data_IF_660931954680
#
_entry.id   IF_660931954680
#
_cell.length_a   1.000
_cell.length_b   1.000
_cell.length_c   1.000
_cell.angle_alpha   90.00
_cell.angle_beta   90.00
_cell.angle_gamma   90.00
#
_symmetry.space_group_name_H-M   'P 1'
#
loop_
_entity.id
_entity.type
_entity.pdbx_description
1 polymer ?
#
# COMPACT_ATOMS: atom_id res chain seq x y z
N UNK A 1 -6.74 6.01 27.88
CA UNK A 1 -6.31 6.99 26.85
C UNK A 1 -5.96 6.99 25.59
N UNK A 2 -6.60 7.27 24.48
CA UNK A 2 -5.85 6.50 23.45
C UNK A 2 -4.64 6.03 23.06
N UNK A 3 -4.12 5.31 22.40
CA UNK A 3 -2.45 5.34 22.46
C UNK A 3 -2.11 6.61 21.11
N UNK A 4 -0.89 7.15 21.37
CA UNK A 4 -0.78 8.38 20.34
C UNK A 4 0.11 7.22 19.18
N UNK A 5 -0.01 7.25 18.08
CA UNK A 5 0.61 7.19 16.86
C UNK A 5 1.99 8.12 15.91
N UNK A 6 3.27 7.50 16.37
CA UNK A 6 3.64 8.52 15.41
C UNK A 6 4.25 7.74 13.90
N UNK A 7 3.86 8.71 12.66
CA UNK A 7 4.17 8.08 11.34
C UNK A 7 5.43 9.04 11.06
N UNK A 8 6.09 8.45 11.02
CA UNK A 8 7.57 8.94 9.55
C UNK A 8 6.92 9.00 8.32
N UNK A 9 6.98 10.66 7.60
CA UNK A 9 6.89 10.85 6.07
C UNK A 9 7.81 11.16 5.32
N UNK A 10 8.18 10.82 4.50
CA UNK A 10 8.83 11.24 3.50
C UNK A 10 8.56 12.36 2.78
N UNK A 11 9.40 13.31 3.12
CA UNK A 11 8.50 14.84 2.77
C UNK A 11 8.96 15.58 1.08
N UNK A 12 9.85 14.52 0.83
CA UNK A 12 10.95 15.01 -0.62
C UNK A 12 10.54 13.64 -1.67
N UNK A 13 10.17 12.93 -1.29
CA UNK A 13 9.25 11.62 -2.26
C UNK A 13 8.20 12.45 -2.90
N UNK A 14 7.91 11.48 -4.14
CA UNK A 14 7.05 11.49 -5.43
C UNK A 14 7.29 12.88 -5.91
N UNK A 15 6.71 12.57 -7.08
CA UNK A 15 5.96 14.12 -8.26
C UNK A 15 5.50 15.45 -7.54
N UNK A 16 5.05 15.28 -6.80
CA UNK A 16 4.04 16.47 -6.23
C UNK A 16 5.00 16.97 -4.38
N UNK A 17 5.91 16.16 -4.18
CA UNK A 17 6.55 16.47 -3.03
C UNK A 17 7.28 17.83 -3.18
N UNK A 18 7.18 18.66 -2.11
CA UNK A 18 6.86 18.34 -0.50
C UNK A 18 5.60 18.78 -0.41
N UNK A 19 4.69 19.20 -0.91
CA UNK A 19 3.73 20.33 -1.16
C UNK A 19 2.13 19.51 -1.01
N UNK A 20 1.69 18.66 -1.98
CA UNK A 20 1.37 17.48 -1.50
C UNK A 20 1.43 16.63 -0.61
N UNK A 21 2.30 16.24 -0.04
CA UNK A 21 3.05 15.44 0.81
C UNK A 21 2.42 16.25 2.46
N UNK A 22 3.37 17.24 2.76
CA UNK A 22 3.16 17.85 3.87
C UNK A 22 1.75 18.53 3.89
N UNK A 23 1.17 19.06 2.73
CA UNK A 23 -0.28 18.94 2.84
C UNK A 23 -1.09 18.08 3.41
N UNK A 24 -1.08 17.17 3.26
CA UNK A 24 -1.48 15.83 3.22
C UNK A 24 -1.33 15.02 5.00
N UNK A 25 -0.11 15.60 5.22
CA UNK A 25 0.50 15.63 6.61
C UNK A 25 -0.77 16.13 7.89
N UNK A 26 -1.04 17.39 7.12
CA UNK A 26 -1.55 18.50 8.08
C UNK A 26 -2.99 18.14 7.97
N UNK A 27 -3.27 18.04 6.88
CA UNK A 27 -4.95 17.07 6.84
C UNK A 27 -5.18 15.81 7.51
N UNK A 28 -3.90 15.07 7.92
CA UNK A 28 -4.15 14.06 8.62
C UNK A 28 -4.15 14.36 10.27
N UNK A 29 -3.34 15.25 11.07
CA UNK A 29 -3.20 15.71 12.01
C UNK A 29 -4.43 16.76 12.66
N UNK A 30 -4.91 17.64 11.55
CA UNK A 30 -5.92 17.96 11.56
C UNK A 30 -7.55 17.51 11.67
N UNK A 31 -7.47 16.10 11.84
CA UNK A 31 -8.60 15.27 11.72
C UNK A 31 -8.38 14.07 12.78
N UNK A 32 -7.20 13.78 13.46
CA UNK A 32 -6.90 13.17 14.17
C UNK A 32 -5.86 13.67 14.91
N UNK A 33 -6.21 13.68 16.33
CA UNK A 33 -5.76 14.21 17.57
C UNK A 33 -4.59 13.48 18.52
N UNK A 34 -4.50 11.86 17.72
CA UNK A 34 -3.64 11.05 18.58
C UNK A 34 -2.50 10.78 17.47
N UNK A 35 -2.37 11.46 16.68
CA UNK A 35 -1.38 11.76 15.48
C UNK A 35 -0.21 12.30 15.55
N UNK A 36 1.25 11.88 15.76
CA UNK A 36 2.27 12.69 15.83
C UNK A 36 3.04 12.44 14.55
N UNK A 37 3.10 13.06 13.45
CA UNK A 37 3.95 13.24 12.16
C UNK A 37 5.52 13.65 12.26
N UNK A 38 6.01 13.15 11.83
CA UNK A 38 7.82 13.45 11.68
C UNK A 38 7.61 13.33 10.50
N UNK A 39 7.76 14.75 9.55
CA UNK A 39 8.13 15.13 8.34
C UNK A 39 9.75 15.02 8.07
N UNK A 40 10.43 13.87 7.25
CA UNK A 40 11.31 14.58 6.73
C UNK A 40 12.13 14.81 5.50
N UNK A 41 12.58 15.59 5.62
CA UNK A 41 13.27 16.39 4.24
C UNK A 41 13.79 17.43 4.65
N UNK A 42 14.51 18.29 3.52
CA UNK A 42 15.56 19.61 3.22
C UNK A 42 14.48 20.49 4.89
N UNK A 43 14.91 20.94 5.78
CA UNK A 43 14.22 21.34 7.07
C UNK A 43 13.54 22.95 6.45
N UNK A 44 14.39 23.67 5.73
CA UNK A 44 13.78 24.98 4.99
C UNK A 44 12.84 25.20 4.00
N UNK A 45 12.84 24.11 3.12
CA UNK A 45 11.62 23.88 2.13
C UNK A 45 11.00 22.90 2.86
N UNK A 46 10.86 22.13 3.79
CA UNK A 46 9.02 21.74 4.94
C UNK A 46 8.43 22.87 5.43
N UNK A 47 9.50 23.77 6.12
CA UNK A 47 9.33 24.53 6.98
C UNK A 47 8.95 25.37 6.39
N UNK A 48 8.87 26.07 5.09
CA UNK A 48 8.35 27.30 4.40
C UNK A 48 7.06 26.54 3.94
N UNK A 49 7.09 25.21 3.64
CA UNK A 49 5.25 25.04 2.64
C UNK A 49 4.74 24.70 4.46
N UNK A 50 4.66 24.29 5.12
CA UNK A 50 4.41 24.12 6.51
C UNK A 50 3.54 25.13 7.01
N UNK A 51 4.50 26.32 6.63
CA UNK A 51 4.08 28.11 7.45
C UNK A 51 2.69 28.85 6.31
N UNK A 52 2.57 28.18 5.31
CA UNK A 52 1.05 28.02 4.80
C UNK A 52 -0.26 27.64 5.09
N UNK A 53 0.07 26.62 6.32
CA UNK A 53 -1.36 25.67 7.07
C UNK A 53 -1.41 26.09 8.66
N UNK A 54 -2.26 26.08 8.84
CA UNK A 54 -2.66 26.25 10.29
C UNK A 54 -2.70 24.57 10.69
N UNK A 55 -1.86 24.30 11.51
CA UNK A 55 -2.15 23.14 12.54
C UNK A 55 -1.91 23.20 14.06
N UNK A 56 -2.05 21.85 14.78
CA UNK A 56 -1.27 21.84 16.01
C UNK A 56 0.39 21.94 15.76
N UNK A 57 1.38 22.63 16.40
CA UNK A 57 2.39 22.36 16.14
C UNK A 57 3.14 21.19 17.00
N UNK A 58 2.49 20.83 17.85
CA UNK A 58 3.10 19.68 18.86
C UNK A 58 2.76 18.37 17.98
N UNK A 59 1.91 18.32 16.94
CA UNK A 59 1.56 16.84 16.41
C UNK A 59 2.76 16.94 15.02
N UNK A 60 3.66 17.73 14.40
CA UNK A 60 4.08 17.91 13.38
C UNK A 60 5.46 18.40 14.34
N UNK A 61 6.69 17.49 14.04
CA UNK A 61 8.14 17.71 14.16
C UNK A 61 8.91 17.57 12.40
N UNK A 62 9.24 18.62 12.16
CA UNK A 62 10.11 18.47 11.15
C UNK A 62 11.82 17.93 11.21
N UNK A 63 11.98 16.39 10.70
CA UNK A 63 13.66 16.58 10.27
C UNK A 63 14.08 16.30 9.58
N UNK A 64 15.40 17.22 9.56
CA UNK A 64 16.09 17.39 8.83
C UNK A 64 17.15 16.05 7.88
N UNK A 65 16.72 16.09 6.25
CA UNK A 65 17.25 15.34 5.68
C UNK A 65 17.58 16.04 4.11
N UNK A 66 19.33 16.00 4.21
CA UNK A 66 19.25 16.78 2.87
C UNK A 66 19.60 16.26 1.80
N UNK A 67 19.68 15.04 1.67
CA UNK A 67 19.50 14.34 0.31
C UNK A 67 17.83 13.86 0.00
N UNK A 68 17.88 13.39 -1.28
CA UNK A 68 16.95 12.74 -2.18
C UNK A 68 17.18 11.26 -2.79
N UNK A 69 16.70 10.52 -3.01
CA UNK A 69 16.90 8.91 -3.31
C UNK A 69 15.98 9.41 -4.93
N UNK A 70 16.20 9.62 -6.04
CA UNK A 70 15.72 9.79 -7.24
C UNK A 70 14.91 8.51 -7.64
N UNK A 71 13.91 8.22 -8.27
CA UNK A 71 13.29 7.08 -8.99
C UNK A 71 14.42 6.16 -9.98
N UNK A 72 14.88 6.99 -10.20
CA UNK A 72 16.00 6.25 -11.41
C UNK A 72 17.24 5.54 -10.82
N UNK A 73 17.30 5.75 -9.72
CA UNK A 73 18.68 5.34 -8.98
C UNK A 73 18.58 3.94 -9.07
N UNK A 74 19.58 3.13 -8.75
CA UNK A 74 19.95 1.77 -8.13
C UNK A 74 19.38 1.66 -6.78
N UNK A 75 18.37 1.03 -6.36
CA UNK A 75 17.67 1.10 -4.71
C UNK A 75 19.01 1.17 -3.64
N UNK A 76 19.49 -0.35 -4.45
CA UNK A 76 20.46 -1.25 -3.15
C UNK A 76 21.54 0.08 -2.51
N UNK A 77 22.29 0.39 -3.99
CA UNK A 77 23.34 1.65 -3.76
C UNK A 77 22.55 2.97 -3.24
N UNK A 78 21.54 3.32 -3.55
CA UNK A 78 21.07 4.28 -2.92
C UNK A 78 20.62 4.32 -1.76
N UNK A 79 20.00 3.45 -1.00
CA UNK A 79 19.91 3.12 0.60
C UNK A 79 21.20 3.04 1.06
N UNK A 80 22.39 2.31 0.42
CA UNK A 80 23.40 2.23 1.40
C UNK A 80 24.30 3.70 0.97
N UNK A 81 23.92 4.08 0.34
CA UNK A 81 25.36 5.53 0.13
C UNK A 81 24.91 6.74 0.95
N UNK A 82 23.44 6.80 0.24
CA UNK A 82 22.50 8.38 0.64
C UNK A 82 21.60 8.57 2.10
N UNK A 83 23.09 8.20 3.60
CA UNK A 83 22.14 7.97 4.54
C UNK A 83 21.89 9.09 5.05
N UNK A 84 21.82 10.50 4.92
CA UNK A 84 20.61 11.76 5.33
C UNK A 84 19.64 11.62 4.50
N UNK A 85 19.30 10.56 3.25
CA UNK A 85 18.06 10.89 2.89
C UNK A 85 17.08 10.72 3.50
N UNK A 86 15.63 11.60 2.66
CA UNK A 86 14.78 11.55 3.67
C UNK A 86 13.93 10.48 3.62
N UNK A 87 13.96 9.13 2.99
CA UNK A 87 13.52 7.81 2.84
C UNK A 87 14.11 7.31 3.97
N UNK A 88 15.34 6.95 4.06
CA UNK A 88 16.57 6.80 5.17
C UNK A 88 16.44 7.21 6.44
N UNK A 89 16.46 8.49 6.91
CA UNK A 89 16.31 9.16 7.63
C UNK A 89 14.99 8.54 8.08
N UNK A 90 13.65 8.78 7.86
CA UNK A 90 12.72 8.51 8.25
C UNK A 90 12.37 6.83 8.07
N UNK A 91 13.01 5.87 7.78
CA UNK A 91 12.85 4.36 8.50
C UNK A 91 14.00 4.16 9.40
N UNK A 92 14.67 5.15 9.81
CA UNK A 92 16.16 5.16 11.01
C UNK A 92 14.74 5.28 12.13
N UNK A 93 13.68 6.63 12.19
CA UNK A 93 12.78 6.55 13.16
C UNK A 93 11.96 5.34 13.39
N UNK A 94 11.70 4.56 12.58
CA UNK A 94 10.66 3.81 12.49
C UNK A 94 11.92 2.28 13.37
N UNK A 95 12.88 1.96 12.59
CA UNK A 95 14.01 1.20 13.25
C UNK A 95 13.97 1.51 14.88
N UNK A 96 14.58 2.88 15.50
CA UNK A 96 14.78 3.09 16.50
C UNK A 96 13.27 3.10 17.43
N UNK A 97 12.52 3.18 17.38
CA UNK A 97 11.27 3.06 18.00
C UNK A 97 10.58 4.37 17.86
N UNK A 98 11.12 5.43 17.41
CA UNK A 98 10.50 6.35 17.77
C UNK A 98 9.31 6.68 16.78
N UNK A 99 9.22 6.43 15.87
CA UNK A 99 7.89 6.35 15.10
C UNK A 99 7.49 4.48 14.66
N UNK A 100 6.08 4.35 14.49
CA UNK A 100 5.41 3.24 14.30
C UNK A 100 5.75 2.65 13.01
N UNK A 101 5.16 3.77 12.04
CA UNK A 101 5.20 3.67 11.00
C UNK A 101 5.79 4.91 9.78
N UNK A 102 5.97 4.21 8.48
CA UNK A 102 6.85 5.33 7.69
C UNK A 102 5.61 5.06 6.42
N UNK A 103 5.74 6.39 5.85
CA UNK A 103 5.02 7.11 4.60
C UNK A 103 5.82 7.32 3.21
N UNK A 104 5.91 6.77 2.63
CA UNK A 104 6.45 7.22 1.39
C UNK A 104 5.77 6.96 -0.13
N UNK A 105 5.86 8.73 -0.71
CA UNK A 105 5.52 8.46 -2.65
C UNK A 105 6.76 8.49 -3.40
N UNK A 106 7.98 8.09 -2.93
CA UNK A 106 9.08 8.02 -3.33
C UNK A 106 9.47 7.29 -4.04
N UNK A 107 10.86 6.77 -4.52
CA UNK A 107 11.38 5.16 -4.76
C UNK A 107 11.21 4.31 -4.13
N UNK A 108 9.79 3.72 -5.37
CA UNK A 108 9.47 1.89 -4.71
C UNK A 108 10.34 1.02 -4.44
N UNK A 109 11.57 0.69 -5.44
CA UNK A 109 12.59 0.17 -5.45
C UNK A 109 13.01 0.76 -3.55
N UNK A 110 13.29 1.62 -3.48
CA UNK A 110 14.23 2.38 -2.67
C UNK A 110 13.53 2.05 -1.22
N UNK A 111 12.07 2.11 -1.38
CA UNK A 111 11.10 1.96 0.10
C UNK A 111 11.34 0.62 -0.14
N UNK A 112 11.16 -0.47 -0.65
CA UNK A 112 11.14 -1.81 -0.71
C UNK A 112 12.23 -2.54 -0.37
N UNK A 113 13.68 -2.03 -0.38
CA UNK A 113 14.61 -2.21 -0.29
C UNK A 113 14.50 -1.71 1.23
N UNK A 114 14.93 -0.47 1.71
CA UNK A 114 15.02 0.18 2.86
C UNK A 114 14.41 -0.39 3.73
N UNK A 115 12.82 -0.45 4.06
CA UNK A 115 12.03 -1.07 4.48
C UNK A 115 13.16 -2.98 5.39
N UNK A 116 13.13 -3.24 4.11
CA UNK A 116 13.82 -4.81 4.44
C UNK A 116 14.76 -4.69 5.15
N UNK A 117 15.68 -3.63 4.66
CA UNK A 117 17.41 -3.66 5.40
C UNK A 117 17.61 -2.90 6.79
N UNK A 118 16.65 -1.76 6.72
CA UNK A 118 16.86 -0.81 7.88
C UNK A 118 15.53 -1.20 8.72
N UNK A 119 14.25 -1.47 8.40
CA UNK A 119 13.41 -1.44 9.37
C UNK A 119 13.15 -2.95 10.24
N UNK A 120 13.84 -3.97 9.17
CA UNK A 120 13.65 -5.02 9.10
C UNK A 120 12.41 -6.29 9.26
N UNK A 121 12.56 -7.75 9.19
CA UNK A 121 11.34 -8.27 9.01
C UNK A 121 11.14 -9.19 10.47
N UNK A 122 10.20 -8.98 10.74
CA UNK A 122 9.51 -9.69 11.90
C UNK A 122 10.24 -11.31 11.85
N UNK A 123 10.42 -11.64 13.07
CA UNK A 123 11.44 -13.15 12.88
C UNK A 123 10.21 -14.42 12.69
N UNK A 124 10.76 -14.74 11.71
CA UNK A 124 9.96 -15.83 10.61
C UNK A 124 9.27 -15.59 9.44
N UNK A 125 8.95 -14.39 9.02
CA UNK A 125 8.78 -13.82 7.86
C UNK A 125 10.10 -14.32 6.86
N UNK A 126 9.63 -15.10 6.08
CA UNK A 126 10.58 -15.11 5.03
C UNK A 126 10.78 -13.89 4.15
N UNK A 127 9.54 -13.08 3.72
CA UNK A 127 9.90 -12.44 2.40
C UNK A 127 8.69 -11.10 2.70
N UNK A 128 8.78 -10.32 3.14
CA UNK A 128 8.02 -9.08 3.20
C UNK A 128 7.12 -8.69 1.68
N UNK A 129 5.57 -8.75 1.53
CA UNK A 129 5.10 -9.03 0.44
C UNK A 129 4.80 -7.30 0.15
N UNK A 130 5.11 -6.58 -1.12
CA UNK A 130 3.98 -5.35 -1.42
C UNK A 130 2.71 -5.64 -1.31
N UNK A 131 1.40 -4.93 -0.77
CA UNK A 131 0.10 -5.85 -0.74
C UNK A 131 -1.01 -4.51 -1.46
N UNK A 132 -1.24 -4.04 -2.02
CA UNK A 132 -1.78 -2.77 -2.38
C UNK A 132 -3.48 -3.42 -2.50
N UNK A 133 -4.79 -2.83 -2.17
CA UNK A 133 -5.98 -2.68 -2.44
C UNK A 133 -6.02 -2.66 -4.10
N UNK A 134 -7.29 -3.14 -4.59
CA UNK A 134 -7.45 -3.04 -5.87
C UNK A 134 -9.00 -2.85 -5.94
N UNK A 135 -9.95 -1.94 -6.90
CA UNK A 135 -11.34 -1.61 -6.78
C UNK A 135 -12.01 -3.17 -7.63
N UNK A 136 -12.72 -3.45 -6.62
CA UNK A 136 -13.65 -4.55 -7.39
C UNK A 136 -15.33 -4.47 -7.44
N UNK A 137 -15.94 -4.35 -7.98
CA UNK A 137 -17.47 -4.78 -7.96
C UNK A 137 -18.05 -4.84 -6.90
N UNK A 138 -17.76 -5.83 -5.62
CA UNK A 138 -17.95 -5.62 -4.53
C UNK A 138 -17.20 -5.16 -3.31
N UNK A 139 -16.56 -4.06 -3.90
CA UNK A 139 -15.87 -3.12 -2.84
C UNK A 139 -14.13 -3.33 -3.22
N UNK A 140 -13.66 -3.53 -2.44
CA UNK A 140 -11.97 -3.98 -2.90
C UNK A 140 -11.17 -5.64 -2.51
N UNK A 141 -10.42 -5.59 -3.13
CA UNK A 141 -9.68 -7.17 -2.86
C UNK A 141 -8.20 -6.72 -2.74
N UNK A 142 -7.47 -7.04 -1.68
CA UNK A 142 -6.16 -7.00 -1.63
C UNK A 142 -5.13 -8.04 -2.65
N UNK A 143 -4.11 -7.39 -3.49
CA UNK A 143 -3.31 -8.48 -4.33
C UNK A 143 -2.13 -8.21 -3.78
N UNK A 144 -1.66 -9.63 -3.58
CA UNK A 144 -0.42 -9.93 -2.52
C UNK A 144 0.84 -10.34 -3.44
N UNK A 145 1.70 -10.81 -3.74
CA UNK A 145 3.00 -9.16 -3.95
C UNK A 145 2.96 -8.72 -5.17
N UNK A 146 2.60 -7.36 -5.00
CA UNK A 146 2.33 -6.59 -6.23
C UNK A 146 4.08 -5.77 -6.49
N UNK A 147 5.29 -6.50 -6.17
CA UNK A 147 6.38 -5.76 -6.93
C UNK A 147 7.75 -6.04 -5.36
N UNK A 148 7.36 -6.78 -4.62
CA UNK A 148 8.99 -7.32 -3.44
C UNK A 148 9.12 -8.17 -4.28
N UNK A 149 8.74 -9.12 -4.45
CA UNK A 149 9.55 -10.72 -5.01
C UNK A 149 9.54 -11.03 -5.65
N UNK A 150 10.06 -10.89 -6.77
CA UNK A 150 9.79 -11.82 -8.34
C UNK A 150 10.26 -13.04 -8.10
N UNK A 151 11.16 -13.58 -7.99
CA UNK A 151 11.53 -15.33 -7.25
C UNK A 151 10.73 -15.46 -6.26
N UNK A 152 9.19 -16.05 -5.94
CA UNK A 152 9.19 -16.05 -4.59
C UNK A 152 8.93 -18.03 -4.81
N UNK A 153 8.96 -18.35 -3.63
CA UNK A 153 8.71 -19.88 -3.23
C UNK A 153 7.66 -20.23 -2.82
N UNK A 154 6.74 -21.65 -3.19
CA UNK A 154 5.20 -21.66 -2.31
C UNK A 154 5.22 -21.43 -0.92
N UNK A 155 6.46 -21.44 -0.02
CA UNK A 155 6.35 -21.23 1.38
C UNK A 155 6.16 -19.40 1.83
N UNK A 156 6.63 -18.99 0.44
CA UNK A 156 6.24 -17.08 0.66
C UNK A 156 4.30 -16.89 0.07
N UNK A 157 3.82 -18.09 -0.90
CA UNK A 157 2.98 -17.27 -0.96
C UNK A 157 1.69 -17.74 0.09
N UNK A 158 1.84 -18.71 0.84
CA UNK A 158 1.22 -19.40 2.00
C UNK A 158 1.55 -18.55 3.05
N UNK A 159 2.55 -17.54 3.67
CA UNK A 159 2.71 -16.80 4.30
C UNK A 159 2.10 -15.60 3.83
N UNK A 160 1.75 -14.81 2.37
CA UNK A 160 1.27 -13.78 2.16
C UNK A 160 -0.14 -14.16 2.09
N UNK A 161 -0.76 -15.40 1.97
CA UNK A 161 -1.94 -15.55 2.34
C UNK A 161 -2.68 -15.52 3.40
N UNK A 162 -1.67 -15.78 4.59
CA UNK A 162 -2.18 -15.72 5.81
C UNK A 162 -1.85 -14.04 6.21
N UNK A 163 -0.86 -13.35 5.67
CA UNK A 163 -0.48 -11.68 5.89
C UNK A 163 -1.80 -11.42 5.20
N UNK A 164 -1.99 -11.51 4.17
CA UNK A 164 -3.32 -10.93 3.46
C UNK A 164 -4.93 -10.99 3.93
N UNK A 165 -4.98 -12.14 4.59
CA UNK A 165 -6.32 -12.78 5.41
C UNK A 165 -6.28 -11.40 6.86
N UNK A 166 -5.29 -11.57 7.55
CA UNK A 166 -4.81 -10.81 8.73
C UNK A 166 -5.20 -9.37 8.07
N UNK A 167 -4.63 -8.44 7.56
CA UNK A 167 -5.09 -7.21 6.86
C UNK A 167 -6.54 -7.10 6.40
N UNK A 168 -7.22 -8.23 5.54
CA UNK A 168 -8.58 -7.94 5.06
C UNK A 168 -9.46 -7.90 6.43
N UNK A 169 -9.09 -8.99 7.15
CA UNK A 169 -10.33 -9.22 8.52
C UNK A 169 -10.53 -7.97 9.07
N UNK A 170 -8.80 -7.33 9.94
CA UNK A 170 -8.32 -6.41 10.55
C UNK A 170 -8.53 -5.07 10.22
N UNK A 171 -8.22 -4.66 8.92
CA UNK A 171 -7.90 -3.27 8.70
C UNK A 171 -9.44 -3.00 7.20
N UNK A 172 -9.59 -3.86 7.18
CA UNK A 172 -10.99 -3.65 5.76
C UNK A 172 -12.12 -3.95 6.71
N UNK A 173 -12.14 -5.20 7.56
CA UNK A 173 -13.43 -5.73 8.40
C UNK A 173 -14.19 -6.71 7.29
N UNK A 174 -13.24 -7.27 6.68
CA UNK A 174 -13.92 -8.72 6.16
C UNK A 174 -13.86 -9.55 6.92
N UNK A 175 -14.99 -10.00 7.48
CA UNK A 175 -14.90 -11.76 8.23
C UNK A 175 -14.32 -12.90 6.70
N UNK A 176 -13.90 -13.55 7.55
CA UNK A 176 -13.57 -14.62 6.98
C UNK A 176 -12.76 -14.32 5.43
N UNK A 177 -11.72 -13.61 5.11
CA UNK A 177 -11.43 -13.27 3.69
C UNK A 177 -11.60 -14.33 2.75
N UNK A 178 -12.20 -14.71 1.55
CA UNK A 178 -11.61 -15.78 0.56
C UNK A 178 -10.83 -14.93 0.15
N UNK A 179 -9.57 -16.28 0.16
CA UNK A 179 -8.34 -16.10 -0.87
C UNK A 179 -8.51 -16.76 -1.61
N UNK A 180 -7.61 -16.65 -2.66
CA UNK A 180 -7.40 -17.26 -4.23
C UNK A 180 -6.32 -16.90 -4.42
N UNK A 181 -5.79 -18.17 -5.30
CA UNK A 181 -4.14 -18.17 -5.91
C UNK A 181 -4.30 -17.66 -7.55
N UNK A 182 -3.60 -16.67 -7.97
CA UNK A 182 -3.68 -16.43 -9.60
C UNK A 182 -3.02 -17.49 -10.47
N UNK A 183 -3.97 -18.22 -11.62
CA UNK A 183 -4.01 -18.71 -12.51
C UNK A 183 -4.24 -18.73 -13.35
N UNK A 184 -3.90 -19.65 -14.58
CA UNK A 184 -4.32 -19.47 -15.71
C UNK A 184 -5.56 -19.99 -16.21
N UNK A 185 -6.43 -20.92 -15.56
CA UNK A 185 -7.41 -21.35 -15.58
C UNK A 185 -7.89 -22.16 -13.59
N UNK A 186 -9.35 -22.25 -13.70
CA UNK A 186 -10.18 -23.02 -12.49
C UNK A 186 -9.21 -24.23 -12.28
N UNK A 187 -9.10 -24.74 -12.61
CA UNK A 187 -8.57 -26.23 -12.47
C UNK A 187 -6.92 -26.54 -11.57
N UNK A 188 -7.00 -27.01 -10.90
CA UNK A 188 -5.73 -27.17 -9.60
C UNK A 188 -4.46 -27.54 -10.36
N UNK A 189 -4.68 -28.87 -11.62
CA UNK A 189 -3.17 -29.04 -12.72
C UNK A 189 -2.66 -28.03 -13.51
N UNK A 190 -3.53 -26.81 -13.68
CA UNK A 190 -2.58 -25.40 -14.51
C UNK A 190 -2.35 -24.82 -13.41
N UNK A 191 -0.84 -24.05 -14.46
CA UNK A 191 -0.31 -22.89 -13.94
C UNK A 191 1.52 -23.75 -14.10
N UNK A 192 2.14 -22.58 -13.67
CA UNK A 192 3.05 -23.28 -13.43
C UNK A 192 3.74 -23.80 -12.99
N UNK A 193 4.94 -24.01 -12.28
CA UNK A 193 5.63 -24.85 -11.23
C UNK A 193 5.41 -24.35 -9.83
N UNK A 194 5.69 -23.19 -9.39
CA UNK A 194 4.90 -22.64 -8.80
C UNK A 194 3.50 -22.67 -7.84
N UNK A 195 2.63 -22.43 -8.90
CA UNK A 195 1.06 -22.26 -8.51
C UNK A 195 1.01 -24.04 -7.83
N UNK A 196 1.23 -24.77 -8.86
CA UNK A 196 0.91 -26.65 -8.51
C UNK A 196 1.68 -26.58 -7.42
N UNK A 197 2.74 -26.03 -7.15
CA UNK A 197 3.34 -26.35 -5.52
C UNK A 197 2.90 -25.99 -4.52
N UNK A 198 2.14 -24.54 -4.83
CA UNK A 198 1.65 -23.85 -3.89
C UNK A 198 -0.02 -24.26 -3.59
N UNK A 199 -0.79 -24.60 -4.36
CA UNK A 199 -1.93 -25.03 -4.47
C UNK A 199 -2.13 -25.93 -3.13
N UNK A 200 -1.76 -27.10 -2.95
CA UNK A 200 -1.91 -28.24 -2.07
C UNK A 200 -1.89 -27.20 -1.02
N UNK A 201 -0.64 -26.94 -0.22
CA UNK A 201 -0.08 -26.34 0.18
C UNK A 201 -0.92 -24.79 1.00
N UNK A 202 -2.15 -24.29 0.41
CA UNK A 202 -3.13 -23.35 0.75
C UNK A 202 -4.23 -24.07 0.72
N UNK A 203 -4.60 -25.07 0.30
CA UNK A 203 -5.78 -26.12 0.35
C UNK A 203 -5.63 -26.95 1.75
N UNK A 204 -4.66 -26.83 2.04
CA UNK A 204 -4.45 -27.85 3.35
C UNK A 204 -4.32 -26.82 4.50
N UNK A 205 -4.57 -25.40 4.34
CA UNK A 205 -3.93 -24.35 5.40
C UNK A 205 -4.88 -23.69 6.45
N UNK A 206 -5.41 -24.53 7.53
CA UNK A 206 -6.46 -24.04 8.03
C UNK A 206 -6.92 -22.57 8.54
N UNK A 207 -5.95 -21.82 8.65
CA UNK A 207 -5.86 -20.29 8.85
C UNK A 207 -6.38 -19.50 8.02
N UNK A 208 -6.74 -19.99 6.80
CA UNK A 208 -7.32 -19.44 5.78
C UNK A 208 -8.41 -19.89 5.32
N UNK A 209 -8.90 -19.00 4.61
CA UNK A 209 -10.53 -19.40 3.80
C UNK A 209 -10.12 -19.89 2.37
N UNK A 210 -9.35 -20.46 2.22
CA UNK A 210 -9.04 -21.08 0.36
C UNK A 210 -10.08 -21.29 -0.37
N UNK A 211 -10.31 -20.42 -1.49
CA UNK A 211 -11.21 -21.04 -2.65
C UNK A 211 -11.29 -21.13 -3.66
N UNK A 212 -9.86 -21.44 -4.07
CA UNK A 212 -9.06 -22.32 -5.24
C UNK A 212 -8.28 -21.20 -6.14
N UNK A 213 -8.48 -21.48 -7.62
CA UNK A 213 -7.59 -20.55 -8.53
C UNK A 213 -8.25 -19.33 -9.12
N UNK A 214 -8.10 -18.35 -9.26
CA UNK A 214 -8.53 -17.02 -10.04
C UNK A 214 -7.91 -16.61 -10.98
N UNK A 215 -8.64 -16.82 -12.17
CA UNK A 215 -8.19 -15.84 -13.36
C UNK A 215 -8.09 -14.15 -13.17
N UNK A 216 -7.33 -13.54 -13.88
CA UNK A 216 -6.79 -12.45 -14.13
C UNK A 216 -8.07 -11.64 -14.57
N UNK A 217 -8.85 -11.88 -15.53
CA UNK A 217 -10.38 -11.33 -15.25
C UNK A 217 -11.20 -11.68 -14.72
N UNK A 218 -11.34 -12.74 -13.78
CA UNK A 218 -12.40 -12.50 -12.71
C UNK A 218 -11.94 -11.54 -11.52
N UNK A 219 -10.86 -11.00 -11.21
CA UNK A 219 -10.44 -10.24 -10.08
C UNK A 219 -11.67 -9.20 -9.95
N UNK A 220 -11.74 -8.20 -10.94
CA UNK A 220 -12.89 -7.25 -11.22
C UNK A 220 -14.30 -7.50 -10.74
N UNK A 221 -14.65 -8.78 -10.63
CA UNK A 221 -16.17 -9.70 -10.14
C UNK A 221 -16.02 -9.01 -8.57
N UNK A 222 -14.73 -9.13 -8.20
CA UNK A 222 -14.44 -9.39 -6.61
C UNK A 222 -14.99 -10.57 -6.26
N UNK A 223 -14.63 -11.51 -6.80
CA UNK A 223 -14.31 -13.17 -6.32
C UNK A 223 -14.15 -13.63 -5.29
N UNK A 224 -12.18 -13.54 -5.00
CA UNK A 224 -11.82 -13.74 -4.02
C UNK A 224 -11.52 -12.24 -2.99
N UNK A 225 -11.44 -11.95 -1.41
CA UNK A 225 -11.07 -10.82 -0.84
C UNK A 225 -9.72 -10.68 -0.93
N UNK A 226 -8.87 -11.87 -0.98
CA UNK A 226 -7.45 -11.69 -0.90
C UNK A 226 -6.85 -12.63 -2.46
N UNK A 227 -6.21 -11.91 -2.77
CA UNK A 227 -5.61 -12.34 -4.34
C UNK A 227 -3.88 -12.80 -4.12
N UNK A 228 -3.52 -13.95 -3.98
CA UNK A 228 -2.55 -13.98 -3.85
C UNK A 228 -1.34 -14.32 -5.03
N UNK A 229 -0.26 -14.05 -5.29
CA UNK A 229 0.16 -14.22 -6.92
C UNK A 229 2.42 -13.67 -6.30
N UNK A 230 2.85 -14.08 -6.68
CA UNK A 230 4.18 -13.50 -6.90
C UNK A 230 4.21 -12.62 -7.63
N UNK A 231 5.89 -11.46 -7.38
CA UNK A 231 5.48 -10.19 -7.47
C UNK A 231 5.51 -9.60 -8.88
N UNK A 232 6.22 -10.56 -10.06
CA UNK A 232 5.87 -10.38 -11.35
C UNK A 232 4.89 -10.41 -12.07
N UNK A 233 4.05 -11.13 -11.94
CA UNK A 233 2.55 -11.53 -11.95
C UNK A 233 1.51 -10.67 -11.43
N UNK A 234 1.73 -10.30 -10.03
CA UNK A 234 0.98 -8.98 -9.49
C UNK A 234 1.25 -7.78 -9.81
N UNK A 235 2.32 -7.52 -10.62
CA UNK A 235 2.93 -5.87 -10.58
C UNK A 235 2.06 -5.95 -12.14
N UNK A 236 2.13 -6.96 -13.17
CA UNK A 236 1.80 -6.82 -14.52
C UNK A 236 0.07 -6.66 -14.30
N UNK A 237 -0.93 -7.43 -13.43
CA UNK A 237 -1.93 -7.32 -13.14
C UNK A 237 -2.18 -5.61 -12.70
N UNK A 238 -1.62 -5.64 -11.33
CA UNK A 238 -1.94 -4.40 -11.04
C UNK A 238 -1.68 -2.72 -11.61
N UNK A 239 -0.24 -2.77 -13.08
CA UNK A 239 -0.31 -2.28 -13.81
C UNK A 239 -1.18 -1.92 -15.27
N UNK A 240 -1.68 -3.22 -15.32
CA UNK A 240 -2.33 -3.26 -16.37
C UNK A 240 -4.10 -2.52 -16.41
N UNK A 241 -4.58 -3.23 -15.02
CA UNK A 241 -5.44 -3.04 -14.06
C UNK A 241 -5.66 -1.15 -14.17
N UNK A 242 -4.77 -0.30 -13.94
CA UNK A 242 -4.68 0.87 -13.51
C UNK A 242 -4.83 1.64 -14.84
N UNK A 243 -3.58 1.29 -16.21
CA UNK A 243 -3.75 1.54 -17.03
C UNK A 243 -4.78 1.46 -18.24
N UNK A 244 -5.58 0.32 -17.99
CA UNK A 244 -6.99 -0.11 -18.59
C UNK A 244 -7.91 0.66 -17.84
N UNK A 245 -8.07 1.04 -16.40
CA UNK A 245 -9.11 1.81 -15.96
C UNK A 245 -8.89 3.77 -16.88
N UNK A 246 -7.93 3.87 -16.70
CA UNK A 246 -7.13 5.11 -17.13
C UNK A 246 -7.71 5.10 -18.42
N UNK A 247 -7.12 4.68 -19.46
CA UNK A 247 -7.39 4.68 -20.86
C UNK A 247 -8.78 4.70 -21.33
N UNK A 248 -9.71 3.83 -20.63
CA UNK A 248 -11.32 3.78 -21.04
C UNK A 248 -12.00 5.25 -20.02
N UNK A 249 -11.63 5.62 -19.33
CA UNK A 249 -12.20 6.74 -18.40
C UNK A 249 -11.89 8.11 -19.59
N UNK A 250 -10.61 8.40 -20.01
CA UNK A 250 -9.95 8.98 -20.59
C UNK A 250 -11.11 8.89 -22.07
N UNK A 251 -11.28 7.95 -22.82
CA UNK A 251 -11.89 7.75 -23.85
C UNK A 251 -13.36 8.06 -23.69
N UNK A 252 -13.95 8.07 -22.47
CA UNK A 252 -15.54 8.15 -22.34
C UNK A 252 -15.48 9.74 -22.24
N UNK A 253 -15.00 10.29 -21.62
CA UNK A 253 -14.55 11.75 -21.21
C UNK A 253 -14.23 12.39 -22.94
N UNK A 254 -13.31 12.00 -23.58
CA UNK A 254 -13.50 12.43 -24.67
C UNK A 254 -14.61 12.18 -25.66
N UNK A 255 -15.34 11.19 -25.78
CA UNK A 255 -16.63 10.66 -25.81
C UNK A 255 -17.44 11.81 -26.03
N UNK A 256 -17.78 12.54 -24.86
CA UNK A 256 -18.79 13.04 -24.15
C UNK A 256 -18.58 14.37 -24.49
N UNK A 257 -17.23 14.83 -24.77
CA UNK A 257 -16.44 16.29 -25.47
C UNK A 257 -17.00 16.57 -27.04
N UNK A 258 -17.42 15.53 -27.84
CA UNK A 258 -17.19 15.63 -29.05
C UNK A 258 -18.31 16.13 -29.96
N UNK A 259 -19.68 16.57 -28.84
CA UNK A 259 -20.69 17.27 -29.63
C UNK A 259 -20.96 18.25 -28.93
N UNK A 260 -22.51 19.34 -29.49
CA UNK A 260 -22.57 20.03 -28.01
C UNK A 260 -23.90 19.45 -27.42
N UNK A 261 -24.50 18.44 -27.95
CA UNK A 261 -25.97 17.45 -27.72
C UNK A 261 -24.79 16.47 -26.52
N UNK A 262 -23.70 16.19 -26.88
CA UNK A 262 -23.06 15.00 -25.80
C UNK A 262 -22.76 15.79 -24.52
N UNK A 263 -22.47 16.98 -24.67
CA UNK A 263 -21.78 17.74 -23.69
C UNK A 263 -22.79 18.24 -22.55
N UNK A 264 -23.97 18.21 -23.08
CA UNK A 264 -25.69 18.51 -22.14
C UNK A 264 -25.29 17.19 -21.45
N UNK A 265 -25.53 16.17 -22.35
CA UNK A 265 -26.00 14.57 -21.65
C UNK A 265 -24.89 14.37 -20.64
N UNK A 266 -23.62 14.79 -20.91
CA UNK A 266 -22.35 14.46 -19.83
C UNK A 266 -22.73 15.41 -18.46
N UNK A 267 -23.41 16.61 -18.81
CA UNK A 267 -23.11 17.35 -17.73
C UNK A 267 -24.86 16.98 -17.10
N UNK A 268 -25.50 16.23 -17.39
CA UNK A 268 -26.57 15.87 -16.92
C UNK A 268 -26.34 14.29 -16.26
N UNK A 269 -25.81 13.59 -16.77
CA UNK A 269 -25.09 12.34 -15.90
C UNK A 269 -23.93 12.55 -15.03
N UNK A 270 -22.89 14.03 -15.04
CA UNK A 270 -22.13 14.18 -14.31
C UNK A 270 -22.44 13.59 -12.89
N UNK A 271 -23.14 13.57 -11.78
CA UNK A 271 -23.24 13.37 -10.25
C UNK A 271 -23.49 11.60 -10.42
N UNK A 272 -24.12 11.07 -11.47
CA UNK A 272 -24.47 9.70 -11.40
C UNK A 272 -23.17 8.81 -11.85
N UNK A 273 -22.49 9.93 -12.62
CA UNK A 273 -20.62 8.93 -12.88
C UNK A 273 -19.94 9.38 -11.84
N UNK A 274 -19.78 10.67 -11.54
CA UNK A 274 -18.87 10.99 -10.21
C UNK A 274 -19.11 9.82 -9.00
N UNK A 275 -20.54 9.80 -8.87
CA UNK A 275 -20.80 8.85 -7.49
C UNK A 275 -20.83 7.23 -7.98
N UNK A 276 -20.62 6.71 -9.14
CA UNK A 276 -19.95 5.29 -9.78
C UNK A 276 -18.62 5.58 -9.53
N UNK A 277 -17.71 6.23 -9.76
CA UNK A 277 -16.35 6.40 -10.02
C UNK A 277 -15.82 6.21 -8.27
N UNK A 278 -16.38 7.22 -7.29
CA UNK A 278 -16.49 6.98 -6.41
C UNK A 278 -16.32 6.01 -5.60
N UNK A 279 -16.93 4.95 -5.87
CA UNK A 279 -17.28 3.74 -5.86
C UNK A 279 -15.75 2.87 -5.46
N UNK A 280 -15.01 3.49 -6.99
CA UNK A 280 -13.79 2.58 -7.35
C UNK A 280 -12.76 3.49 -6.65
N UNK A 281 -12.81 4.31 -6.06
CA UNK A 281 -11.91 5.27 -5.41
C UNK A 281 -11.25 4.98 -4.38
N UNK A 282 -9.89 4.03 -4.45
CA UNK A 282 -9.47 3.47 -3.05
C UNK A 282 -8.71 4.30 -2.23
N UNK A 283 -8.78 5.86 -3.01
CA UNK A 283 -7.69 6.98 -2.03
C UNK A 283 -8.34 6.63 -0.67
N UNK A 284 -9.06 6.04 -0.30
CA UNK A 284 -10.22 6.37 1.58
C UNK A 284 -9.15 4.87 2.00
N UNK A 285 -8.75 4.08 1.33
CA UNK A 285 -7.75 3.27 2.16
C UNK A 285 -6.28 3.35 2.21
N UNK A 286 -6.10 4.39 2.24
CA UNK A 286 -4.69 4.73 1.66
C UNK A 286 -3.85 4.11 1.12
N UNK A 287 -1.86 3.89 1.07
CA UNK A 287 -1.30 3.43 -0.04
C UNK A 287 -1.19 1.90 0.52
N UNK A 288 -0.26 1.05 -0.76
CA UNK A 288 0.22 -0.26 -0.26
C UNK A 288 1.33 -0.45 0.87
N UNK A 289 0.81 -1.15 1.77
CA UNK A 289 1.77 -1.98 2.94
C UNK A 289 2.63 -2.94 2.83
N UNK A 290 3.59 -2.48 2.96
CA UNK A 290 4.97 -3.87 2.97
C UNK A 290 4.58 -4.69 4.01
N UNK A 291 4.08 -5.72 4.11
CA UNK A 291 3.24 -6.83 5.31
C UNK A 291 4.54 -7.33 5.80
N UNK A 292 4.50 -7.79 7.39
CA UNK A 292 5.67 -8.36 7.83
C UNK A 292 6.99 -8.05 7.79
N UNK A 293 7.04 -6.61 8.08
CA UNK A 293 7.99 -5.78 8.95
C UNK A 293 8.09 -5.69 10.76
N UNK A 294 8.99 -5.11 11.31
CA UNK A 294 9.28 -4.65 12.58
C UNK A 294 8.16 -3.51 12.89
N UNK A 295 8.23 -2.54 11.98
CA UNK A 295 6.96 -1.38 12.14
C UNK A 295 6.93 -1.22 10.79
N UNK A 296 5.36 -0.37 10.14
CA UNK A 296 4.38 -0.60 9.25
C UNK A 296 5.41 0.37 8.40
N UNK A 297 5.41 -0.27 6.63
CA UNK A 297 5.99 0.55 5.66
C UNK A 297 4.79 0.65 4.59
N UNK A 298 4.32 1.97 4.71
CA UNK A 298 3.36 2.13 3.56
C UNK A 298 3.85 2.93 1.84
N UNK A 299 3.77 2.49 1.18
CA UNK A 299 4.14 3.16 -0.46
C UNK A 299 3.08 3.41 -1.28
N UNK A 300 2.81 4.80 -1.28
CA UNK A 300 1.81 5.37 -2.13
C UNK A 300 1.83 5.80 -3.41
N UNK A 301 1.34 6.19 -4.05
CA UNK A 301 1.57 6.05 -5.54
C UNK A 301 2.78 7.78 -6.09
N UNK A 302 3.60 7.57 -6.62
CA UNK A 302 4.66 8.72 -7.01
C UNK A 302 3.80 9.84 -7.50
N UNK A 303 2.61 10.14 -8.37
CA UNK A 303 1.69 11.27 -8.19
C UNK A 303 0.75 11.02 -7.15
N UNK A 304 0.61 10.95 -6.11
CA UNK A 304 0.01 10.78 -4.74
C UNK A 304 -0.47 12.64 -4.58
N UNK A 305 -1.73 12.69 -4.20
CA UNK A 305 -2.53 14.07 -3.82
C UNK A 305 -2.35 13.65 -2.12
N UNK A 306 -2.57 14.84 -1.51
CA UNK A 306 -2.81 15.14 0.04
C UNK A 306 -3.90 14.08 0.52
N UNK A 307 -4.96 13.69 0.08
CA UNK A 307 -5.88 12.97 0.02
C UNK A 307 -5.39 11.18 0.52
N UNK A 308 -4.49 11.16 -0.41
CA UNK A 308 -3.97 9.88 0.12
C UNK A 308 -2.13 10.12 1.13
N UNK A 309 -1.87 10.83 0.71
CA UNK A 309 -0.83 10.79 1.77
C UNK A 309 -1.83 10.96 3.29
N UNK A 310 -2.65 11.52 3.26
CA UNK A 310 -3.85 11.68 4.73
C UNK A 310 -4.23 10.35 5.41
N UNK A 311 -4.61 9.71 4.16
CA UNK A 311 -5.57 8.47 4.27
C UNK A 311 -4.30 7.33 4.60
N UNK A 312 -3.05 7.67 4.04
CA UNK A 312 -2.08 6.54 4.45
C UNK A 312 -1.45 6.44 6.15
N UNK A 313 -1.64 7.75 6.35
CA UNK A 313 -1.13 8.25 7.67
C UNK A 313 -2.05 7.58 8.31
N UNK A 314 -3.34 7.64 7.94
CA UNK A 314 -4.76 7.38 9.12
C UNK A 314 -4.44 6.03 8.90
N UNK A 315 -4.11 5.11 7.95
CA UNK A 315 -4.14 4.09 7.46
C UNK A 315 -3.17 3.81 9.10
N UNK A 316 -2.00 4.18 9.08
CA UNK A 316 -1.05 3.80 10.13
C UNK A 316 -1.64 3.95 11.74
N UNK A 317 -2.76 4.33 11.54
CA UNK A 317 -3.62 4.26 13.09
C UNK A 317 -3.98 3.22 13.60
N UNK A 318 -5.26 2.63 12.17
CA UNK A 318 -5.66 1.47 12.03
C UNK A 318 -4.85 0.43 12.55
N UNK A 319 -3.74 0.21 11.67
CA UNK A 319 -3.14 -0.65 11.46
C UNK A 319 -2.14 -1.21 13.20
N UNK A 320 -1.66 0.17 13.69
CA UNK A 320 -1.39 -0.31 15.18
C UNK A 320 -2.59 -0.43 16.10
N UNK A 321 -3.28 0.10 16.51
CA UNK A 321 -4.68 -0.05 17.15
C UNK A 321 -5.08 -1.34 17.19
N UNK A 322 -5.16 -1.76 15.76
CA UNK A 322 -5.71 -3.49 15.19
C UNK A 322 -3.90 -4.54 15.80
N UNK A 323 -3.34 -3.75 15.86
CA UNK A 323 -2.26 -4.54 16.50
C UNK A 323 -1.47 -5.71 15.31
N UNK A 324 -1.78 -5.47 13.95
CA UNK A 324 -1.99 -5.95 12.72
C UNK A 324 -0.39 -6.81 13.03
N UNK A 325 0.94 -6.30 13.22
CA UNK A 325 2.17 -6.63 13.21
C UNK A 325 2.27 -8.28 14.61
N UNK A 326 1.84 -7.86 15.41
CA UNK A 326 1.36 -8.98 16.64
C UNK A 326 0.31 -10.47 15.73
N UNK A 327 -0.96 -9.82 15.25
CA UNK A 327 -1.67 -10.52 14.21
C UNK A 327 -1.08 -11.51 13.58
N UNK A 328 0.03 -10.97 13.04
CA UNK A 328 0.65 -11.41 11.51
C UNK A 328 1.89 -12.56 11.71
N UNK A 329 2.47 -12.04 13.12
CA UNK A 329 3.12 -12.79 13.91
C UNK A 329 2.35 -14.50 14.39
N UNK A 330 1.45 -14.32 15.20
CA UNK A 330 0.55 -15.31 15.99
C UNK A 330 0.46 -16.16 14.91
N UNK A 331 -0.25 -15.51 13.26
CA UNK A 331 -0.82 -16.25 12.16
C UNK A 331 -0.09 -16.96 11.21
N UNK A 332 1.21 -16.28 11.68
CA UNK A 332 2.37 -16.97 10.15
C UNK A 332 3.18 -17.82 10.51
N UNK A 333 3.34 -17.52 11.98
CA UNK A 333 4.57 -18.14 12.70
C UNK A 333 4.26 -19.25 13.55
N UNK A 334 4.18 -20.70 12.93
CA UNK A 334 3.48 -21.87 13.80
C UNK A 334 4.28 -21.88 15.15
N UNK A 335 3.19 -21.36 16.27
CA UNK A 335 4.25 -22.26 17.55
C UNK A 335 4.52 -23.79 17.26
N UNK A 336 6.10 -23.61 17.07
CA UNK A 336 6.78 -24.91 17.25
C UNK A 336 6.64 -25.57 18.87
N UNK A 337 5.19 -25.97 18.78
CA UNK A 337 5.20 -27.13 19.81
C UNK A 337 6.39 -28.38 20.18
#
# INVERSE_FOLDING_TARGET
MEEITRVAVDAMGGDNAPVEIVKGAVEAVNENQNIIVYLTGKEDVVKAELSTYTYNEKQIEVVNADEVIETAEPPVLAIRKKKNSSIVVALNLVKDGTCDAFVSAGSSGAVLVGGQLIVGRIRGIERPPLAPLIPTEKGCSLLIDCGANVDARPSHLVQFAKMGSVYMENVIGVDKPRVAIVNIGAEEEKGNALVKETFPLLKNCPEINFIGSIEARDIPSGYADVIVCEAFAGNIILKLYEGVAATLLKKVKAGMMTSLRSKIGALLVKPALKSTLKSFNLEAYGGAPLLGLNGLVVKTHGSSKSIEIKNSILQCVTFKEQKINEKIKDKVILKDE
#
